data_IF_121039346965
#
_entry.id   IF_121039346965
#
_cell.length_a   1.000
_cell.length_b   1.000
_cell.length_c   1.000
_cell.angle_alpha   90.00
_cell.angle_beta   90.00
_cell.angle_gamma   90.00
#
_symmetry.space_group_name_H-M   'P 1'
#
loop_
_entity.id
_entity.type
_entity.pdbx_description
1 polymer ?
#
# COMPACT_ATOMS: atom_id res chain seq x y z
N UNK A 1 37.71 -6.46 -21.90
CA UNK A 1 37.12 -5.47 -21.00
C UNK A 1 38.45 -4.42 -21.93
N UNK A 2 36.90 -3.08 -22.14
CA UNK A 2 37.51 -2.25 -23.37
C UNK A 2 37.88 -0.84 -22.76
N UNK A 3 37.16 -0.66 -21.21
CA UNK A 3 37.79 0.05 -20.53
C UNK A 3 38.51 -0.14 -18.95
N UNK A 4 39.53 0.80 -19.04
CA UNK A 4 40.18 1.23 -17.65
C UNK A 4 39.47 2.08 -16.81
N UNK A 5 39.03 1.35 -15.41
CA UNK A 5 37.78 2.05 -14.58
C UNK A 5 38.53 1.91 -13.01
N UNK A 6 38.36 2.95 -12.54
CA UNK A 6 38.49 3.09 -11.15
C UNK A 6 36.96 3.01 -10.16
N UNK A 7 36.86 2.72 -9.03
CA UNK A 7 35.55 2.62 -8.44
C UNK A 7 35.97 3.62 -7.18
N UNK A 8 35.20 4.33 -6.93
CA UNK A 8 35.03 5.45 -5.81
C UNK A 8 33.86 5.66 -4.96
N UNK A 9 33.28 5.35 -3.53
CA UNK A 9 32.37 6.15 -3.45
C UNK A 9 32.35 7.85 -3.33
N UNK A 10 31.14 7.99 -4.27
CA UNK A 10 30.33 9.89 -3.96
C UNK A 10 29.35 9.96 -3.26
N UNK A 11 29.51 10.71 -2.28
CA UNK A 11 28.00 11.64 -1.34
C UNK A 11 27.35 11.85 -1.88
N UNK A 12 25.92 12.04 -1.63
CA UNK A 12 24.30 11.84 -2.43
C UNK A 12 24.03 13.38 -3.30
N UNK A 13 24.85 14.45 -2.25
CA UNK A 13 24.13 16.06 -2.63
C UNK A 13 25.47 16.10 -4.12
N UNK A 14 26.21 15.17 -4.61
CA UNK A 14 26.86 15.14 -5.75
C UNK A 14 26.46 13.92 -6.65
N UNK A 15 25.42 13.41 -6.61
CA UNK A 15 24.71 12.39 -7.27
C UNK A 15 23.49 12.57 -8.10
N UNK A 16 22.89 14.28 -7.62
CA UNK A 16 21.86 15.04 -7.76
C UNK A 16 21.35 14.50 -9.63
N UNK A 17 22.75 14.96 -10.24
CA UNK A 17 22.51 15.00 -12.08
C UNK A 17 22.51 13.33 -11.96
N UNK A 18 23.27 12.30 -11.69
CA UNK A 18 22.86 10.92 -11.82
C UNK A 18 21.63 10.40 -10.98
N UNK A 19 21.27 10.79 -10.50
CA UNK A 19 20.16 10.36 -9.14
C UNK A 19 19.00 10.98 -10.71
N UNK A 20 18.70 12.20 -10.37
CA UNK A 20 17.68 13.03 -11.31
C UNK A 20 17.51 12.11 -13.17
N UNK A 21 18.78 11.72 -13.64
CA UNK A 21 18.62 11.03 -14.79
C UNK A 21 17.94 9.87 -14.35
N UNK A 22 18.54 8.60 -13.62
CA UNK A 22 18.03 7.57 -13.03
C UNK A 22 16.61 7.47 -12.97
N UNK A 23 16.52 8.50 -12.52
CA UNK A 23 15.00 8.86 -11.80
C UNK A 23 13.55 8.90 -13.25
N UNK A 24 14.33 9.77 -13.98
CA UNK A 24 14.05 10.33 -15.14
C UNK A 24 13.50 9.23 -16.48
N UNK A 25 12.36 8.93 -15.85
CA UNK A 25 11.43 8.07 -16.52
C UNK A 25 10.86 9.37 -17.77
N UNK A 26 11.22 9.29 -19.07
CA UNK A 26 10.96 10.57 -20.01
C UNK A 26 10.42 9.44 -20.70
N UNK A 27 8.80 9.78 -20.99
CA UNK A 27 8.17 8.91 -21.98
C UNK A 27 8.79 8.26 -23.13
N UNK A 28 9.35 6.58 -22.26
CA UNK A 28 10.01 5.91 -23.12
C UNK A 28 9.28 5.11 -24.12
N UNK A 29 9.06 5.49 -25.51
CA UNK A 29 8.04 4.87 -27.05
C UNK A 29 8.92 3.41 -26.99
N UNK A 30 9.72 2.93 -26.22
CA UNK A 30 10.06 1.43 -26.31
C UNK A 30 8.95 0.61 -25.32
N UNK A 31 8.37 1.19 -25.85
CA UNK A 31 6.73 0.41 -24.62
C UNK A 31 7.08 -1.32 -25.02
N UNK A 32 7.58 -1.74 -26.32
CA UNK A 32 7.73 -3.12 -26.72
C UNK A 32 9.22 -3.73 -26.20
N UNK A 33 9.57 -3.28 -25.17
CA UNK A 33 10.79 -4.68 -24.26
C UNK A 33 10.04 -4.51 -22.95
N UNK A 34 9.02 -3.51 -22.52
CA UNK A 34 8.35 -3.42 -21.31
C UNK A 34 7.27 -4.65 -20.94
N UNK A 35 6.91 -5.28 -22.19
CA UNK A 35 5.84 -6.10 -21.81
C UNK A 35 6.14 -7.61 -21.04
N UNK A 36 7.26 -8.00 -21.37
CA UNK A 36 7.49 -9.13 -20.83
C UNK A 36 8.45 -8.84 -19.28
N UNK A 37 8.66 -7.58 -18.99
CA UNK A 37 8.76 -6.96 -17.30
C UNK A 37 7.54 -7.04 -16.73
N UNK A 38 6.78 -6.40 -17.53
CA UNK A 38 5.00 -6.06 -16.83
C UNK A 38 4.41 -7.41 -16.79
N UNK A 39 4.51 -8.49 -17.53
CA UNK A 39 4.35 -10.03 -17.45
C UNK A 39 4.51 -10.48 -15.84
N UNK A 40 6.22 -10.42 -16.21
CA UNK A 40 6.79 -10.85 -15.20
C UNK A 40 6.13 -10.79 -13.70
N UNK A 41 6.19 -9.33 -13.52
CA UNK A 41 5.88 -8.14 -12.40
C UNK A 41 4.32 -8.80 -11.93
N UNK A 42 3.55 -8.90 -13.39
CA UNK A 42 2.08 -9.10 -12.63
C UNK A 42 1.99 -11.04 -12.22
N UNK A 43 3.26 -11.81 -12.96
CA UNK A 43 3.26 -13.35 -12.43
C UNK A 43 3.71 -13.50 -11.33
N UNK A 44 4.82 -12.47 -10.85
CA UNK A 44 5.19 -11.98 -9.32
C UNK A 44 3.86 -12.04 -8.35
N UNK A 45 3.48 -11.01 -8.58
CA UNK A 45 2.09 -10.37 -7.80
C UNK A 45 1.24 -11.75 -7.77
N UNK A 46 0.88 -12.07 -8.90
CA UNK A 46 0.01 -12.87 -8.61
C UNK A 46 -0.16 -14.43 -8.51
N UNK A 47 1.73 -14.78 -8.46
CA UNK A 47 2.13 -16.04 -7.89
C UNK A 47 1.90 -15.27 -6.02
N UNK A 48 2.32 -14.12 -5.65
CA UNK A 48 2.43 -13.73 -4.35
C UNK A 48 1.14 -13.85 -3.55
N UNK A 49 -0.04 -13.18 -3.94
CA UNK A 49 -1.35 -13.13 -3.81
C UNK A 49 -1.90 -14.75 -3.77
N UNK A 50 -1.22 -15.85 -4.58
CA UNK A 50 -2.19 -17.54 -4.88
C UNK A 50 -1.00 -18.43 -3.64
N UNK A 51 0.25 -17.81 -3.18
CA UNK A 51 1.14 -18.38 -2.47
C UNK A 51 0.41 -17.85 -0.82
N UNK A 52 -0.51 -16.96 -0.69
CA UNK A 52 -0.95 -16.77 0.48
C UNK A 52 -2.03 -17.60 0.23
N UNK A 53 -1.84 -18.27 2.36
CA UNK A 53 -2.68 -19.18 2.63
C UNK A 53 -4.11 -18.99 2.64
N UNK A 54 -4.90 -17.44 1.83
CA UNK A 54 -6.18 -17.20 1.94
C UNK A 54 -7.14 -18.42 1.25
N UNK A 55 -8.31 -18.72 1.23
CA UNK A 55 -8.49 -19.54 0.01
C UNK A 55 -9.51 -18.12 -0.47
N UNK A 56 -10.30 -18.20 -1.63
CA UNK A 56 -10.59 -17.34 -2.46
C UNK A 56 -11.91 -16.77 -1.89
N UNK A 57 -12.81 -18.12 -1.60
CA UNK A 57 -14.23 -17.78 -0.67
C UNK A 57 -14.18 -16.96 0.43
N UNK A 58 -13.20 -16.81 0.98
CA UNK A 58 -12.58 -16.72 2.38
C UNK A 58 -13.15 -14.47 2.45
N UNK A 59 -12.37 -14.32 1.22
CA UNK A 59 -12.32 -12.95 0.54
C UNK A 59 -13.49 -12.28 0.67
N UNK A 60 -14.14 -12.89 -0.39
CA UNK A 60 -16.15 -13.00 -0.75
C UNK A 60 -16.68 -12.63 0.47
N UNK A 61 -16.40 -13.64 1.52
CA UNK A 61 -16.91 -14.00 2.85
C UNK A 61 -16.79 -12.84 3.51
N UNK A 62 -15.63 -12.25 3.94
CA UNK A 62 -15.09 -10.96 4.47
C UNK A 62 -15.64 -9.92 3.91
N UNK A 63 -15.77 -9.46 2.04
CA UNK A 63 -16.42 -8.34 2.09
C UNK A 63 -18.22 -8.51 2.62
N UNK A 64 -18.98 -9.74 2.21
CA UNK A 64 -20.26 -9.94 2.86
C UNK A 64 -20.12 -10.00 4.20
N UNK A 65 -19.61 -10.29 4.81
CA UNK A 65 -20.30 -9.79 6.55
C UNK A 65 -19.88 -8.56 6.56
N UNK A 66 -18.54 -7.96 6.25
CA UNK A 66 -18.77 -6.56 6.33
C UNK A 66 -19.60 -5.52 5.82
N UNK A 67 -20.40 -5.74 4.61
CA UNK A 67 -21.24 -5.22 3.97
C UNK A 67 -22.86 -5.37 4.88
N UNK A 68 -22.71 -6.56 5.32
CA UNK A 68 -23.89 -6.70 6.11
C UNK A 68 -23.91 -6.02 7.35
N UNK A 69 -22.70 -6.34 7.81
CA UNK A 69 -22.55 -5.33 9.98
C UNK A 69 -22.67 -4.21 9.64
N UNK A 70 -23.66 -3.26 10.18
CA UNK A 70 -23.98 -2.15 10.42
C UNK A 70 -22.87 -1.51 10.64
N UNK A 71 -22.43 -1.77 11.61
CA UNK A 71 -21.12 -1.13 12.70
C UNK A 71 -20.01 -0.79 11.25
N UNK A 72 -19.89 -1.97 10.46
CA UNK A 72 -18.51 -1.70 9.04
C UNK A 72 -19.12 -0.96 7.87
N UNK A 73 -20.69 -0.84 8.02
CA UNK A 73 -21.10 0.25 7.05
C UNK A 73 -21.08 1.70 7.48
N UNK A 74 -21.34 1.96 9.25
CA UNK A 74 -21.03 3.26 9.54
C UNK A 74 -19.35 3.75 9.42
N UNK A 75 -18.75 2.64 9.85
CA UNK A 75 -17.04 2.47 9.90
C UNK A 75 -16.65 3.12 8.03
N UNK A 76 -17.46 2.30 7.29
CA UNK A 76 -16.53 2.65 5.56
C UNK A 76 -17.51 4.43 5.32
N UNK A 77 -18.40 4.48 5.74
CA UNK A 77 -19.42 6.19 5.37
C UNK A 77 -18.32 7.10 6.10
N UNK A 78 -17.36 6.95 7.57
CA UNK A 78 -16.90 7.76 7.69
C UNK A 78 -15.43 7.95 7.26
N UNK A 79 -14.99 6.94 6.54
CA UNK A 79 -13.82 6.45 6.23
C UNK A 79 -13.72 7.36 4.84
N UNK A 80 -14.80 7.40 3.77
CA UNK A 80 -15.55 7.43 2.77
C UNK A 80 -15.08 9.21 2.87
N UNK A 81 -16.04 9.60 3.40
CA UNK A 81 -16.12 11.24 4.12
C UNK A 81 -15.38 12.00 5.09
N UNK A 82 -15.70 11.90 6.18
CA UNK A 82 -14.81 12.45 7.58
C UNK A 82 -15.65 11.91 8.63
N UNK A 83 -14.63 11.39 9.43
CA UNK A 83 -15.06 11.13 10.83
C UNK A 83 -15.63 12.80 11.93
N UNK A 84 -16.76 12.45 11.96
CA UNK A 84 -17.75 13.19 13.26
C UNK A 84 -16.89 13.27 14.37
N UNK A 85 -17.50 14.72 15.11
CA UNK A 85 -16.91 14.79 16.30
C UNK A 85 -17.18 14.04 17.38
N UNK A 86 -16.20 13.69 18.45
CA UNK A 86 -16.44 12.57 19.23
C UNK A 86 -17.65 12.48 19.96
N UNK A 87 -18.32 13.32 20.13
CA UNK A 87 -19.70 13.80 20.98
C UNK A 87 -21.03 13.45 20.21
N UNK A 88 -20.97 13.32 18.82
CA UNK A 88 -21.75 12.75 17.63
C UNK A 88 -21.44 11.36 17.29
N UNK A 89 -20.58 10.70 17.79
CA UNK A 89 -20.58 9.05 17.76
C UNK A 89 -21.33 8.08 18.54
N UNK A 90 -22.29 7.41 17.80
CA UNK A 90 -22.71 6.44 18.40
C UNK A 90 -21.94 5.91 19.40
N UNK A 91 -22.60 5.05 20.48
CA UNK A 91 -21.23 4.44 21.44
C UNK A 91 -20.96 3.38 20.98
N UNK A 92 -21.76 2.83 20.12
CA UNK A 92 -20.83 1.24 19.24
C UNK A 92 -19.85 1.67 18.32
N UNK A 93 -19.63 2.93 17.80
CA UNK A 93 -18.67 3.27 17.24
C UNK A 93 -17.75 3.69 18.12
N UNK A 94 -17.53 3.93 19.00
CA UNK A 94 -16.62 4.83 20.25
C UNK A 94 -15.45 3.94 20.36
N UNK A 95 -15.40 2.89 20.38
CA UNK A 95 -14.11 2.10 20.43
C UNK A 95 -13.22 2.51 19.24
N UNK A 96 -14.05 2.23 17.98
CA UNK A 96 -12.75 2.82 16.85
C UNK A 96 -12.61 4.06 16.53
N UNK A 97 -13.06 4.99 17.42
CA UNK A 97 -12.36 6.41 16.78
C UNK A 97 -11.37 6.49 17.37
N UNK A 98 -10.56 6.27 18.16
CA UNK A 98 -8.91 6.47 18.34
C UNK A 98 -8.30 5.91 17.59
N UNK A 99 -8.69 4.86 15.92
CA UNK A 99 -8.06 4.37 15.10
C UNK A 99 -8.35 4.72 13.87
N UNK A 100 -9.32 6.20 14.05
CA UNK A 100 -9.99 7.18 12.81
C UNK A 100 -9.24 7.67 11.51
N UNK A 101 -7.67 7.77 11.82
CA UNK A 101 -7.12 7.70 10.85
C UNK A 101 -6.04 6.74 9.76
N UNK A 102 -6.12 5.39 10.77
CA UNK A 102 -5.43 4.07 10.43
C UNK A 102 -6.53 3.51 9.87
N UNK A 103 -7.92 3.89 9.81
CA UNK A 103 -9.05 3.23 8.52
C UNK A 103 -9.05 3.59 7.58
N UNK A 104 -9.05 3.03 6.26
CA UNK A 104 -9.38 3.38 4.58
C UNK A 104 -10.55 1.93 4.34
N UNK A 105 -10.88 2.46 3.32
CA UNK A 105 -11.72 1.56 2.19
C UNK A 105 -11.30 1.52 1.15
N UNK A 106 -10.49 0.50 0.90
CA UNK A 106 -10.28 -0.38 -0.64
C UNK A 106 -10.77 -1.15 -0.86
N UNK A 107 -10.93 -1.57 -2.85
CA UNK A 107 -11.38 -2.52 -2.88
C UNK A 107 -12.61 -3.94 -2.37
N UNK A 108 -13.31 -2.80 -1.68
CA UNK A 108 -14.66 -3.35 -0.84
C UNK A 108 -14.11 -4.14 0.62
N UNK A 109 -12.93 -3.82 0.84
CA UNK A 109 -12.28 -3.53 2.50
C UNK A 109 -12.45 -2.89 3.08
N UNK A 110 -13.19 -2.43 4.17
CA UNK A 110 -12.61 -2.19 5.58
C UNK A 110 -11.50 -2.78 6.13
N UNK A 111 -10.33 -1.83 5.89
CA UNK A 111 -9.13 -2.07 6.52
C UNK A 111 -8.39 -1.15 7.42
N UNK A 112 -7.77 -1.65 8.73
CA UNK A 112 -7.03 -1.17 9.39
C UNK A 112 -5.38 -1.22 9.19
N UNK A 113 -4.68 -0.01 8.71
CA UNK A 113 -3.75 0.43 8.66
C UNK A 113 -2.79 -0.07 10.45
N UNK A 114 -1.78 -0.74 10.70
CA UNK A 114 -0.93 -0.68 11.43
C UNK A 114 0.73 0.00 11.22
N UNK A 115 1.14 0.68 11.15
CA UNK A 115 2.51 0.98 11.13
C UNK A 115 3.09 0.86 12.27
N UNK A 116 3.80 -0.76 12.32
CA UNK A 116 4.76 -1.22 12.95
C UNK A 116 6.01 -0.77 12.81
N UNK A 117 5.78 0.60 13.69
CA UNK A 117 7.02 0.86 14.58
C UNK A 117 7.94 0.25 15.35
N UNK A 118 8.08 -0.93 14.92
CA UNK A 118 9.17 -1.97 15.44
C UNK A 118 10.89 -1.76 15.23
N UNK A 119 11.07 -0.71 14.94
CA UNK A 119 12.38 -0.65 14.42
C UNK A 119 13.00 0.94 14.65
N UNK A 120 12.75 1.82 15.91
CA UNK A 120 13.76 2.73 16.78
C UNK A 120 13.23 2.67 18.18
N UNK A 121 14.32 1.84 18.70
CA UNK A 121 14.83 2.31 20.11
C UNK A 121 15.50 0.96 20.54
N UNK A 122 16.57 0.61 20.20
CA UNK A 122 17.97 0.58 21.11
C UNK A 122 18.79 1.61 20.54
N UNK A 123 19.24 2.18 21.55
CA UNK A 123 20.36 2.92 21.98
C UNK A 123 20.69 3.15 23.28
#
# INVERSE_FOLDING_TARGET
>A
MRYEYQVYYSPGNNLVVADALSRDFSDCSDIQQDAELTEDTEANVNFIVNSLAVKPYLLDEIKMKQSEDPICKKLIEYSLTRWPDRNLISHELLPYYQYRFEMSFSEGFLLRFTYNDTTMFTT
#
